data_IF_729968977453
#
_entry.id   IF_729968977453
#
_cell.length_a   1.000
_cell.length_b   1.000
_cell.length_c   1.000
_cell.angle_alpha   90.00
_cell.angle_beta   90.00
_cell.angle_gamma   90.00
#
_symmetry.space_group_name_H-M   'P 1'
#
loop_
_entity.id
_entity.type
_entity.pdbx_description
1 polymer ?
#
# COMPACT_ATOMS: atom_id res chain seq x y z
N UNK A 1 23.57 7.82 -10.58
CA UNK A 1 24.89 6.85 -9.94
C UNK A 1 24.02 6.01 -9.07
N UNK A 2 24.36 4.46 -9.30
CA UNK A 2 23.31 3.08 -8.45
C UNK A 2 24.07 3.06 -7.13
N UNK A 3 24.00 3.71 -6.21
CA UNK A 3 25.22 3.91 -4.98
C UNK A 3 24.90 2.52 -4.27
N UNK A 4 24.46 1.08 -4.75
CA UNK A 4 24.36 -0.57 -4.70
C UNK A 4 23.98 -0.10 -3.13
N UNK A 5 23.33 0.37 -2.56
CA UNK A 5 22.73 0.29 -1.05
C UNK A 5 21.86 -1.12 -1.17
N UNK A 6 21.50 -2.07 -2.13
CA UNK A 6 21.03 -3.53 -2.16
C UNK A 6 21.72 -4.36 -0.86
N UNK A 7 23.56 -4.14 -1.21
CA UNK A 7 24.25 -4.57 -0.49
C UNK A 7 24.28 -4.39 1.00
N UNK A 8 24.16 -3.26 1.66
CA UNK A 8 24.12 -2.95 3.29
C UNK A 8 23.00 -3.76 3.70
N UNK A 9 23.86 -4.41 5.03
CA UNK A 9 23.19 -5.26 5.87
C UNK A 9 21.98 -4.65 6.98
N UNK A 10 21.62 -3.28 6.60
CA UNK A 10 20.38 -3.51 6.70
C UNK A 10 19.73 -2.31 5.74
N UNK A 11 19.74 -3.16 4.34
CA UNK A 11 19.27 -3.47 3.50
C UNK A 11 18.24 -4.51 3.60
N UNK A 12 16.35 -4.16 3.30
CA UNK A 12 15.55 -5.05 3.33
C UNK A 12 15.40 -5.55 4.82
N UNK A 13 15.81 -4.84 6.30
CA UNK A 13 15.43 -5.39 6.98
C UNK A 13 14.42 -4.09 7.74
N UNK A 14 13.27 -4.90 8.59
CA UNK A 14 12.30 -4.28 8.73
C UNK A 14 10.96 -3.90 7.61
N UNK A 15 11.05 -5.39 6.84
CA UNK A 15 9.54 -5.94 5.83
C UNK A 15 8.34 -5.90 6.28
N UNK A 16 8.40 -6.08 7.87
CA UNK A 16 7.41 -6.37 8.49
C UNK A 16 6.94 -4.46 8.69
N UNK A 17 7.00 -3.20 8.57
CA UNK A 17 6.66 -2.38 8.13
C UNK A 17 6.46 -1.87 6.95
N UNK A 18 5.05 -1.16 6.63
CA UNK A 18 5.17 -0.58 5.43
C UNK A 18 5.09 0.73 5.37
N UNK A 19 5.58 1.44 4.09
CA UNK A 19 6.33 2.52 3.79
C UNK A 19 5.64 3.79 4.95
N UNK A 20 4.37 3.68 4.70
CA UNK A 20 3.69 4.74 5.36
C UNK A 20 4.14 4.25 7.12
N UNK A 21 4.59 3.60 7.63
CA UNK A 21 4.64 3.38 8.95
C UNK A 21 6.15 3.72 9.40
N UNK A 22 7.16 3.26 8.00
CA UNK A 22 8.11 3.90 8.19
C UNK A 22 8.56 5.36 8.36
N UNK A 23 7.82 5.97 7.55
CA UNK A 23 7.36 7.27 7.49
C UNK A 23 7.06 7.79 8.60
N UNK A 24 6.15 7.18 9.48
CA UNK A 24 5.62 7.49 11.05
C UNK A 24 6.79 7.57 11.72
N UNK A 25 7.40 6.27 11.80
CA UNK A 25 8.58 6.36 12.57
C UNK A 25 9.36 6.87 12.70
N UNK A 26 10.22 7.72 11.38
CA UNK A 26 10.91 8.40 11.31
C UNK A 26 10.74 10.13 11.17
N UNK A 27 9.56 10.25 11.69
CA UNK A 27 8.98 11.32 12.29
C UNK A 27 8.84 11.40 13.55
N UNK A 28 8.65 10.23 14.34
CA UNK A 28 8.80 10.19 15.97
C UNK A 28 10.56 10.21 16.52
N UNK A 29 11.10 10.00 15.73
CA UNK A 29 12.52 9.98 16.00
C UNK A 29 13.64 11.47 15.57
N UNK A 30 12.76 12.16 14.42
CA UNK A 30 12.94 13.80 14.25
C UNK A 30 12.65 14.07 15.69
N UNK A 31 10.82 14.18 15.78
CA UNK A 31 10.58 14.53 17.62
C UNK A 31 11.16 14.32 18.68
N UNK A 32 12.15 13.21 18.70
CA UNK A 32 12.72 12.48 20.30
C UNK A 32 13.98 12.97 20.00
N UNK A 33 14.15 13.85 18.88
CA UNK A 33 15.50 14.37 18.42
C UNK A 33 16.51 13.51 18.46
N UNK A 34 16.68 12.59 17.72
CA UNK A 34 17.58 11.46 17.42
C UNK A 34 17.75 11.57 16.15
N UNK A 35 17.00 12.07 15.35
CA UNK A 35 16.73 12.43 13.79
C UNK A 35 16.96 13.98 13.57
N UNK A 36 17.37 14.19 12.91
CA UNK A 36 17.24 16.21 12.23
C UNK A 36 16.97 15.61 10.69
N UNK A 37 16.58 16.83 9.77
CA UNK A 37 16.30 16.46 8.27
C UNK A 37 17.36 17.58 8.48
N UNK A 38 18.25 17.48 7.24
CA UNK A 38 18.99 17.94 6.30
C UNK A 38 18.89 18.97 5.59
N UNK A 39 19.18 20.53 5.80
CA UNK A 39 18.48 21.72 4.97
C UNK A 39 18.86 21.71 3.48
N UNK A 40 20.11 20.73 3.29
CA UNK A 40 20.55 21.15 2.07
C UNK A 40 19.81 20.37 1.07
N UNK A 41 19.70 19.04 1.32
CA UNK A 41 18.91 17.93 0.53
C UNK A 41 18.11 17.05 1.13
N UNK A 42 17.21 17.29 2.35
CA UNK A 42 15.97 16.87 2.87
C UNK A 42 16.25 15.53 3.30
N UNK A 43 17.79 15.03 3.49
CA UNK A 43 18.19 13.60 3.92
C UNK A 43 17.69 14.33 5.05
N UNK A 44 17.90 12.92 5.99
CA UNK A 44 17.86 12.69 7.62
C UNK A 44 19.55 12.58 7.65
N UNK A 45 19.97 13.03 9.40
CA UNK A 45 20.66 12.43 9.68
C UNK A 45 20.70 11.92 11.48
N UNK A 46 21.81 11.10 12.12
CA UNK A 46 21.75 11.22 13.08
C UNK A 46 21.90 12.58 14.34
N UNK A 47 21.25 12.53 14.63
CA UNK A 47 22.02 13.78 16.36
C UNK A 47 23.01 12.94 17.12
N UNK A 48 23.44 13.42 18.09
CA UNK A 48 24.49 13.26 19.03
C UNK A 48 23.50 12.15 20.34
N UNK A 49 22.20 12.87 20.08
CA UNK A 49 21.61 11.51 21.60
C UNK A 49 21.19 10.07 20.49
N UNK A 50 21.89 10.04 19.16
CA UNK A 50 21.06 8.96 18.96
C UNK A 50 22.24 7.82 18.65
N UNK A 51 23.67 8.64 19.78
CA UNK A 51 24.83 7.55 20.13
C UNK A 51 24.67 6.95 21.09
N UNK A 52 24.18 7.46 22.04
CA UNK A 52 23.70 6.76 23.31
C UNK A 52 22.64 5.45 23.30
N UNK A 53 21.53 5.51 22.07
CA UNK A 53 20.76 4.51 21.79
C UNK A 53 21.56 3.25 21.06
N UNK A 54 22.45 3.46 20.20
CA UNK A 54 23.49 3.04 19.43
C UNK A 54 24.81 1.91 20.26
N UNK A 55 25.06 2.79 22.06
CA UNK A 55 25.73 2.33 22.70
C UNK A 55 24.70 1.69 23.52
N UNK A 56 23.61 1.29 23.55
CA UNK A 56 23.15 0.60 24.22
C UNK A 56 22.65 1.48 25.81
N UNK A 57 22.75 2.13 25.69
CA UNK A 57 22.61 3.12 26.82
C UNK A 57 21.51 3.73 26.76
N UNK A 58 20.16 4.14 25.68
CA UNK A 58 19.65 4.56 25.66
C UNK A 58 18.22 3.88 25.16
N UNK A 59 17.25 3.30 25.53
CA UNK A 59 15.99 2.85 24.81
C UNK A 59 15.13 3.72 23.87
N UNK A 60 14.95 3.59 23.07
CA UNK A 60 13.56 4.07 22.00
C UNK A 60 12.63 3.39 21.78
N UNK A 61 11.37 4.06 22.60
CA UNK A 61 10.42 3.59 22.60
C UNK A 61 9.16 4.68 21.30
N UNK A 62 8.36 3.89 20.17
CA UNK A 62 7.43 4.39 19.68
C UNK A 62 6.08 3.65 19.46
N UNK A 63 5.44 4.38 18.63
CA UNK A 63 4.21 3.95 18.20
C UNK A 63 3.83 3.39 16.54
N UNK A 64 3.31 2.01 16.22
CA UNK A 64 3.37 1.33 14.77
C UNK A 64 1.37 1.98 14.84
N UNK A 65 1.24 2.88 13.79
CA UNK A 65 -0.39 2.57 13.90
C UNK A 65 -0.48 1.44 12.88
N UNK A 66 -1.01 0.64 13.18
CA UNK A 66 -2.01 -0.22 12.24
C UNK A 66 -2.70 0.18 11.55
N UNK A 67 -1.92 -0.31 10.61
CA UNK A 67 -2.50 -0.02 9.22
C UNK A 67 -3.96 -1.03 9.22
N UNK A 68 -5.28 -0.70 8.61
CA UNK A 68 -6.15 -1.74 8.58
C UNK A 68 -5.80 -2.42 7.39
N UNK A 69 -5.58 -3.48 8.25
CA UNK A 69 -5.48 -4.28 6.64
C UNK A 69 -5.90 -3.80 4.86
N UNK A 70 -5.47 -3.60 4.44
CA UNK A 70 -6.01 -3.73 3.19
C UNK A 70 -6.69 -4.91 2.48
N UNK A 71 -8.13 -4.68 2.25
CA UNK A 71 -8.43 -6.30 1.74
C UNK A 71 -7.14 -7.14 0.73
N UNK A 72 -7.29 -8.01 1.11
CA UNK A 72 -5.90 -8.79 0.05
C UNK A 72 -6.16 -8.56 -1.27
N UNK A 73 -5.06 -8.16 -1.94
CA UNK A 73 -5.81 -7.88 -3.14
C UNK A 73 -5.77 -9.09 -4.08
N UNK A 74 -7.00 -9.59 -3.91
CA UNK A 74 -7.51 -10.96 -4.39
C UNK A 74 -7.14 -10.70 -6.08
N UNK A 75 -6.19 -11.40 -6.27
CA UNK A 75 -5.54 -11.80 -7.64
C UNK A 75 -6.28 -12.12 -8.52
N UNK A 76 -6.68 -10.86 -9.41
CA UNK A 76 -7.12 -11.04 -10.79
C UNK A 76 -6.96 -12.75 -11.53
N UNK A 77 -8.17 -13.35 -11.33
CA UNK A 77 -7.98 -15.12 -11.70
C UNK A 77 -7.85 -14.94 -13.06
N UNK A 78 -5.93 -15.85 -13.57
CA UNK A 78 -5.60 -15.63 -14.56
C UNK A 78 -6.52 -16.13 -15.65
N UNK A 79 -7.74 -17.06 -15.22
CA UNK A 79 -8.80 -17.45 -15.96
C UNK A 79 -10.09 -17.13 -15.86
N UNK A 80 -10.36 -15.79 -16.98
CA UNK A 80 -11.98 -15.65 -16.54
C UNK A 80 -12.87 -15.80 -18.02
N UNK A 81 -14.33 -15.88 -17.99
CA UNK A 81 -14.73 -15.74 -19.33
C UNK A 81 -14.72 -14.97 -20.12
N UNK A 82 -14.19 -15.04 -21.47
CA UNK A 82 -13.87 -13.46 -22.02
C UNK A 82 -14.89 -12.68 -22.80
N UNK A 83 -16.01 -13.97 -22.64
CA UNK A 83 -17.15 -13.22 -23.69
C UNK A 83 -18.13 -12.92 -22.82
N UNK A 84 -18.22 -13.89 -21.36
CA UNK A 84 -19.30 -12.82 -20.25
C UNK A 84 -18.13 -11.96 -19.87
N UNK A 85 -17.16 -11.51 -19.71
CA UNK A 85 -16.48 -10.46 -20.09
C UNK A 85 -17.23 -9.02 -20.57
N UNK A 86 -17.02 -9.36 -21.94
CA UNK A 86 -18.04 -8.40 -22.73
C UNK A 86 -19.11 -8.14 -22.74
N UNK A 87 -19.90 -9.06 -22.51
CA UNK A 87 -21.69 -8.84 -22.53
C UNK A 87 -21.62 -8.10 -20.99
N UNK A 88 -20.68 -8.19 -20.03
CA UNK A 88 -20.48 -7.53 -18.58
C UNK A 88 -20.38 -6.37 -18.79
N UNK A 89 -19.09 -5.90 -19.69
CA UNK A 89 -18.44 -4.54 -20.74
C UNK A 89 -19.93 -3.64 -20.71
N UNK A 90 -20.77 -4.66 -22.03
CA UNK A 90 -21.72 -3.91 -22.39
C UNK A 90 -22.91 -3.45 -21.55
N UNK A 91 -23.18 -4.44 -20.99
CA UNK A 91 -24.24 -3.97 -19.79
C UNK A 91 -23.65 -2.97 -18.60
N UNK A 92 -22.74 -3.01 -18.86
CA UNK A 92 -22.12 -1.98 -17.50
C UNK A 92 -22.30 -0.21 -18.27
N UNK A 93 -22.06 -0.45 -19.04
CA UNK A 93 -22.14 0.86 -20.38
C UNK A 93 -23.83 1.13 -20.55
N UNK A 94 -24.03 0.05 -20.87
CA UNK A 94 -25.90 0.54 -20.64
C UNK A 94 -26.62 1.14 -19.40
N UNK A 95 -25.92 0.43 -18.49
CA UNK A 95 -26.51 1.31 -16.99
C UNK A 95 -25.98 2.93 -16.81
N UNK A 96 -24.74 2.74 -16.91
CA UNK A 96 -23.79 3.96 -16.88
C UNK A 96 -24.15 5.03 -17.85
N UNK A 97 -24.78 4.97 -19.05
CA UNK A 97 -25.44 5.82 -19.76
C UNK A 97 -26.90 6.27 -19.53
N UNK A 98 -27.60 5.05 -18.80
CA UNK A 98 -29.06 5.38 -18.16
C UNK A 98 -28.77 6.40 -17.20
N UNK A 99 -27.41 5.96 -15.71
CA UNK A 99 -27.46 7.11 -15.29
C UNK A 99 -26.51 7.61 -15.16
N UNK A 100 -26.10 8.50 -16.48
CA UNK A 100 -25.35 9.39 -16.67
C UNK A 100 -24.03 9.46 -16.03
N UNK A 101 -23.49 8.33 -15.63
CA UNK A 101 -21.95 8.85 -15.04
C UNK A 101 -21.07 7.73 -15.91
N UNK A 102 -19.63 8.30 -15.74
CA UNK A 102 -18.92 7.50 -16.54
C UNK A 102 -18.76 5.98 -15.96
N UNK A 103 -18.78 4.74 -16.56
CA UNK A 103 -18.79 3.38 -16.72
C UNK A 103 -17.98 3.16 -15.60
N UNK A 104 -17.00 2.92 -14.89
CA UNK A 104 -16.07 2.88 -14.01
C UNK A 104 -16.22 2.92 -12.51
N UNK A 105 -18.15 3.77 -12.82
CA UNK A 105 -18.50 4.06 -11.27
C UNK A 105 -19.45 2.94 -10.87
N UNK A 106 -19.77 2.53 -11.94
CA UNK A 106 -21.12 1.11 -11.69
C UNK A 106 -20.44 0.00 -10.97
N UNK A 107 -19.17 -0.20 -11.75
CA UNK A 107 -18.15 -1.32 -11.66
C UNK A 107 -17.18 -0.89 -11.94
N UNK A 108 -16.02 -1.57 -11.40
CA UNK A 108 -14.66 -1.77 -11.80
C UNK A 108 -14.83 -2.50 -12.56
N UNK A 109 -13.58 -2.78 -13.13
CA UNK A 109 -13.40 -3.85 -14.30
C UNK A 109 -12.47 -4.88 -13.91
N UNK A 110 -12.20 -5.06 -12.70
CA UNK A 110 -11.68 -6.12 -11.61
C UNK A 110 -12.94 -6.57 -11.08
N UNK A 111 -14.54 -5.86 -10.72
CA UNK A 111 -15.33 -6.50 -10.47
C UNK A 111 -16.19 -7.29 -11.19
N UNK A 112 -15.97 -6.89 -12.49
CA UNK A 112 -16.40 -8.01 -13.96
C UNK A 112 -15.69 -9.10 -14.34
N UNK A 113 -14.39 -9.04 -14.01
CA UNK A 113 -13.17 -9.74 -13.70
C UNK A 113 -13.60 -11.25 -13.31
N UNK A 114 -14.10 -10.50 -11.99
CA UNK A 114 -13.96 -11.75 -10.63
C UNK A 114 -15.59 -12.07 -10.97
N UNK A 115 -16.49 -11.32 -11.51
CA UNK A 115 -18.11 -12.00 -12.24
C UNK A 115 -17.42 -12.52 -13.17
N UNK A 116 -16.98 -12.51 -14.00
CA UNK A 116 -16.59 -13.31 -15.05
C UNK A 116 -15.82 -15.08 -14.82
N UNK A 117 -14.94 -14.84 -13.53
CA UNK A 117 -14.64 -16.00 -12.82
C UNK A 117 -15.05 -16.77 -12.09
N UNK A 118 -15.98 -15.98 -10.78
CA UNK A 118 -16.33 -16.91 -9.86
C UNK A 118 -18.38 -17.26 -10.23
N UNK A 119 -18.95 -16.23 -11.34
CA UNK A 119 -20.17 -16.31 -11.54
C UNK A 119 -21.20 -16.29 -10.51
N UNK A 120 -21.11 -15.20 -9.21
CA UNK A 120 -21.44 -15.06 -8.34
C UNK A 120 -22.94 -15.06 -8.74
N UNK A 121 -23.94 -16.26 -7.97
CA UNK A 121 -25.02 -16.23 -8.29
C UNK A 121 -25.97 -15.67 -7.18
N UNK A 122 -25.68 -15.39 -6.00
CA UNK A 122 -25.85 -14.63 -4.95
C UNK A 122 -25.66 -13.30 -4.50
N UNK A 123 -26.06 -11.85 -3.45
CA UNK A 123 -25.62 -11.22 -3.34
C UNK A 123 -24.17 -11.19 -2.09
N UNK A 124 -24.54 -12.32 -1.64
CA UNK A 124 -23.10 -13.05 -0.35
C UNK A 124 -22.11 -12.93 -0.96
N UNK A 125 -22.19 -13.72 -2.61
CA UNK A 125 -20.51 -13.68 -3.15
C UNK A 125 -20.30 -12.54 -3.96
N UNK A 126 -20.54 -11.54 -3.28
CA UNK A 126 -20.55 -10.17 -3.90
C UNK A 126 -19.59 -9.13 -2.59
N UNK A 127 -18.26 -9.43 -2.68
CA UNK A 127 -17.15 -8.93 -1.77
C UNK A 127 -16.50 -7.99 -2.20
#
# INVERSE_FOLDING_TARGET
QQFSHDRLTTYGIGKEFSKKQWSHLSRQLVRQGLLEKEPAYGGLKLTQRAGEVFAGRAKVFGTIQEEPLAPARAETPANYDAALFELLREKRKALADAANVPPYVIFSDKSLIDMASFFPQSAARFS
#
